data_IF_642894618147
#
_entry.id   IF_642894618147
#
_cell.length_a   1.000
_cell.length_b   1.000
_cell.length_c   1.000
_cell.angle_alpha   90.00
_cell.angle_beta   90.00
_cell.angle_gamma   90.00
#
_symmetry.space_group_name_H-M   'P 1'
#
loop_
_entity.id
_entity.type
_entity.pdbx_description
1 polymer ?
#
# COMPACT_ATOMS: atom_id res chain seq x y z
N UNK A 1 7.60 14.83 17.10
CA UNK A 1 8.48 13.68 17.75
C UNK A 1 9.13 13.18 16.67
N UNK A 2 10.53 12.70 16.46
CA UNK A 2 10.94 12.62 15.15
C UNK A 2 11.07 11.21 14.98
N UNK A 3 9.91 10.98 13.37
CA UNK A 3 9.84 9.36 13.52
C UNK A 3 10.89 9.25 12.32
N UNK A 4 12.69 9.31 12.62
CA UNK A 4 13.16 8.40 11.00
C UNK A 4 13.14 7.24 10.93
N UNK A 5 12.24 6.01 11.91
CA UNK A 5 12.17 4.44 10.98
C UNK A 5 10.72 5.17 10.00
N UNK A 6 10.12 5.41 10.61
CA UNK A 6 8.70 5.79 9.13
C UNK A 6 9.00 6.80 7.88
N UNK A 7 9.91 8.17 8.45
CA UNK A 7 10.32 8.53 7.02
C UNK A 7 11.25 7.97 6.06
N UNK A 8 12.00 7.03 6.67
CA UNK A 8 12.84 5.87 6.00
C UNK A 8 12.24 4.61 4.97
N UNK A 9 11.30 4.53 5.43
CA UNK A 9 9.79 3.77 5.44
C UNK A 9 8.91 3.94 4.39
N UNK A 10 8.81 5.81 4.60
CA UNK A 10 7.94 6.38 3.30
C UNK A 10 8.93 6.62 2.06
N UNK A 11 10.20 6.95 2.44
CA UNK A 11 10.90 7.13 1.20
C UNK A 11 11.29 5.65 0.64
N UNK A 12 11.69 4.90 1.02
CA UNK A 12 11.39 3.14 0.06
C UNK A 12 10.08 2.91 -0.73
N UNK A 13 9.30 2.84 0.19
CA UNK A 13 7.82 2.75 -0.05
C UNK A 13 8.04 3.66 -2.13
N UNK A 14 8.24 5.07 -1.33
CA UNK A 14 7.53 5.62 -2.79
C UNK A 14 8.67 5.76 -3.90
N UNK A 15 10.01 5.40 -3.56
CA UNK A 15 10.83 4.67 -5.29
C UNK A 15 10.59 4.03 -5.41
N UNK A 16 10.13 2.79 -4.60
CA UNK A 16 9.32 1.68 -5.26
C UNK A 16 8.12 1.69 -6.08
N UNK A 17 7.42 2.11 -5.42
CA UNK A 17 5.69 3.23 -6.21
C UNK A 17 6.18 3.65 -7.28
N UNK A 18 7.22 4.70 -7.78
CA UNK A 18 7.57 5.34 -8.83
C UNK A 18 8.34 4.51 -9.50
N UNK A 19 9.31 2.95 -9.35
CA UNK A 19 10.11 2.03 -9.61
C UNK A 19 8.95 1.20 -10.31
N UNK A 20 7.65 0.84 -10.18
CA UNK A 20 7.09 0.28 -10.49
C UNK A 20 5.95 1.10 -11.68
N UNK A 21 5.37 1.86 -11.74
CA UNK A 21 5.17 2.80 -12.47
C UNK A 21 5.99 3.36 -13.51
N UNK A 22 7.46 3.12 -13.43
CA UNK A 22 7.72 3.75 -14.66
C UNK A 22 7.80 2.04 -14.75
N UNK A 23 8.29 0.98 -14.58
CA UNK A 23 8.36 -0.27 -15.08
C UNK A 23 7.04 -0.65 -15.83
N UNK A 24 6.19 -0.10 -15.61
CA UNK A 24 4.97 -0.48 -16.26
C UNK A 24 4.60 0.26 -17.49
N UNK A 25 5.23 1.28 -17.75
CA UNK A 25 5.52 1.76 -18.85
C UNK A 25 6.60 1.03 -20.21
N UNK A 26 7.12 0.88 -19.31
CA UNK A 26 8.21 0.12 -20.34
C UNK A 26 8.46 -1.00 -20.59
N UNK A 27 7.87 -2.16 -19.60
CA UNK A 27 7.80 -3.51 -19.91
C UNK A 27 6.75 -3.84 -21.65
N UNK A 28 7.35 -4.59 -22.36
CA UNK A 28 6.64 -5.08 -23.65
C UNK A 28 5.32 -5.72 -23.02
N UNK A 29 4.09 -5.42 -24.12
CA UNK A 29 2.82 -6.17 -23.78
C UNK A 29 2.69 -7.71 -23.59
N UNK A 30 3.82 -8.17 -24.40
CA UNK A 30 3.59 -9.72 -23.95
C UNK A 30 4.15 -10.23 -21.81
N UNK A 31 4.32 -9.43 -21.66
CA UNK A 31 4.77 -9.35 -19.90
C UNK A 31 4.23 -8.30 -19.15
N UNK A 32 3.16 -7.52 -19.70
CA UNK A 32 2.05 -6.77 -18.87
C UNK A 32 1.26 -7.74 -18.24
N UNK A 33 0.60 -7.08 -16.92
CA UNK A 33 -0.06 -7.95 -15.95
C UNK A 33 -1.03 -8.49 -16.59
N UNK A 34 -1.74 -9.99 -16.57
CA UNK A 34 -2.49 -10.96 -17.20
C UNK A 34 -3.92 -10.59 -16.74
N UNK A 35 -4.02 -9.43 -15.62
CA UNK A 35 -5.45 -9.55 -14.83
C UNK A 35 -5.81 -7.96 -15.85
N UNK A 36 -7.53 -7.94 -15.78
CA UNK A 36 -8.54 -6.78 -16.67
C UNK A 36 -7.83 -5.48 -16.19
N UNK A 37 -8.18 -4.68 -16.77
CA UNK A 37 -7.76 -3.07 -16.79
C UNK A 37 -8.01 -2.52 -15.52
N UNK A 38 -9.26 -2.98 -15.20
CA UNK A 38 -10.13 -2.25 -13.96
C UNK A 38 -9.53 -2.57 -12.72
N UNK A 39 -8.93 -3.79 -12.41
CA UNK A 39 -8.31 -4.63 -11.70
C UNK A 39 -7.11 -3.40 -11.17
N UNK A 40 -6.30 -3.18 -12.31
CA UNK A 40 -5.05 -1.89 -12.57
C UNK A 40 -5.53 -0.89 -12.16
N UNK A 41 -6.42 -0.54 -12.34
CA UNK A 41 -7.09 0.59 -12.25
C UNK A 41 -7.42 0.93 -9.92
N UNK A 42 -7.74 -0.29 -10.02
CA UNK A 42 -8.34 -0.58 -8.11
C UNK A 42 -7.40 -0.68 -7.47
N UNK A 43 -5.73 -1.20 -7.84
CA UNK A 43 -4.48 -1.17 -7.26
C UNK A 43 -3.72 0.31 -7.24
N UNK A 44 -4.31 0.65 -8.49
CA UNK A 44 -3.20 2.23 -8.78
C UNK A 44 -4.34 2.87 -7.18
N UNK A 45 -5.18 3.30 -7.29
CA UNK A 45 -6.21 3.97 -6.60
C UNK A 45 -5.63 3.69 -4.71
N UNK A 46 -5.59 2.21 -4.25
CA UNK A 46 -4.95 1.64 -3.08
C UNK A 46 -3.56 1.96 -2.63
N UNK A 47 -2.59 1.78 -4.11
CA UNK A 47 -1.36 2.12 -4.15
C UNK A 47 -1.60 3.60 -3.49
N UNK A 48 -2.10 4.37 -3.94
CA UNK A 48 -1.81 6.12 -3.78
C UNK A 48 -2.40 6.78 -2.56
N UNK A 49 -3.57 5.74 -2.15
CA UNK A 49 -3.87 6.30 -0.91
C UNK A 49 -3.42 5.42 -0.09
N UNK A 50 -2.53 4.25 0.17
CA UNK A 50 -1.62 3.85 1.24
C UNK A 50 -0.32 4.44 1.03
N UNK A 51 0.57 5.17 0.16
CA UNK A 51 1.26 6.42 -0.10
C UNK A 51 1.14 7.47 0.83
N UNK A 52 -0.49 8.02 0.62
CA UNK A 52 -0.48 9.07 1.33
C UNK A 52 -1.13 9.10 2.63
N UNK A 53 -1.40 7.59 3.27
CA UNK A 53 -1.70 7.30 4.80
C UNK A 53 0.38 7.03 5.22
N UNK A 54 0.64 6.61 4.32
CA UNK A 54 2.73 6.39 4.75
C UNK A 54 2.84 7.70 4.75
N UNK A 55 2.60 8.89 4.01
CA UNK A 55 3.14 9.79 4.55
C UNK A 55 2.65 10.98 5.38
N UNK A 56 1.19 10.63 5.91
CA UNK A 56 0.87 10.82 7.06
C UNK A 56 1.34 10.45 8.51
N UNK A 57 1.88 9.32 8.22
CA UNK A 57 2.38 8.48 9.40
C UNK A 57 3.87 8.95 9.47
N UNK A 58 4.60 9.11 8.45
CA UNK A 58 6.29 9.47 8.43
C UNK A 58 6.23 11.20 8.75
N UNK A 59 4.97 11.92 8.57
CA UNK A 59 5.16 13.43 8.81
C UNK A 59 4.03 13.68 9.63
N UNK A 60 3.80 13.36 10.26
CA UNK A 60 2.84 13.22 11.28
C UNK A 60 1.21 14.34 11.06
N UNK A 61 1.41 14.45 9.48
CA UNK A 61 0.16 14.72 8.86
C UNK A 61 -1.38 14.31 8.93
N UNK A 62 -2.42 15.04 9.39
CA UNK A 62 -3.52 14.61 9.16
C UNK A 62 -4.34 15.06 8.00
N UNK A 63 -4.66 14.42 6.92
CA UNK A 63 -5.77 14.65 5.76
C UNK A 63 -6.65 14.51 5.97
N UNK A 64 -7.10 13.25 6.27
CA UNK A 64 -8.40 12.37 6.75
C UNK A 64 -8.30 12.02 7.56
N UNK A 65 -9.69 12.50 8.60
CA UNK A 65 -9.49 11.92 10.25
C UNK A 65 -10.20 10.79 10.23
N UNK A 66 -11.06 10.36 9.32
CA UNK A 66 -11.98 9.17 9.63
C UNK A 66 -10.80 7.78 9.42
N UNK A 67 -11.03 7.16 11.15
CA UNK A 67 -10.37 5.81 11.08
C UNK A 67 -10.82 4.72 10.31
N UNK A 68 -12.21 4.84 9.91
CA UNK A 68 -13.06 3.97 9.14
C UNK A 68 -12.67 4.02 7.62
N UNK A 69 -12.31 5.56 7.20
CA UNK A 69 -12.00 5.49 5.96
C UNK A 69 -10.78 4.48 5.50
N UNK A 70 -9.87 5.15 6.78
CA UNK A 70 -7.99 4.30 6.39
C UNK A 70 -8.69 2.77 6.26
N UNK A 71 -9.49 2.51 7.68
CA UNK A 71 -9.28 0.85 7.91
C UNK A 71 -9.98 0.18 6.46
N UNK A 72 -10.63 1.29 5.88
CA UNK A 72 -11.71 0.49 4.25
C UNK A 72 -10.18 0.52 3.36
N UNK A 73 -9.21 1.69 3.07
CA UNK A 73 -8.41 1.76 2.43
C UNK A 73 -7.14 0.56 2.39
N UNK A 74 -7.33 0.07 3.70
CA UNK A 74 -6.20 -1.17 4.07
C UNK A 74 -7.06 -2.49 3.83
N UNK A 75 -8.05 -2.03 4.14
CA UNK A 75 -8.90 -3.54 4.07
C UNK A 75 -8.85 -4.14 2.08
N UNK A 76 -8.99 -2.96 1.20
CA UNK A 76 -9.21 -2.50 -0.27
C UNK A 76 -8.17 -2.75 -0.82
N UNK A 77 -6.90 -2.50 -0.21
CA UNK A 77 -5.41 -2.42 -0.28
C UNK A 77 -5.42 -4.19 -0.21
N UNK A 78 -5.46 -4.60 0.90
CA UNK A 78 -4.97 -5.99 0.93
C UNK A 78 -5.92 -7.16 0.17
N UNK A 79 -6.96 -6.54 0.16
CA UNK A 79 -8.13 -7.50 -1.18
C UNK A 79 -7.65 -7.52 -2.68
N UNK A 80 -7.08 -6.52 -2.75
CA UNK A 80 -7.23 -5.80 -4.18
C UNK A 80 -5.61 -6.92 -4.70
N UNK A 81 -4.24 -7.12 -3.85
CA UNK A 81 -3.33 -7.85 -3.75
C UNK A 81 -3.42 -8.95 -4.08
N UNK A 82 -4.46 -9.55 -3.12
CA UNK A 82 -5.09 -10.92 -3.14
C UNK A 82 -5.61 -11.31 -4.14
N UNK A 83 -6.43 -10.58 -4.80
CA UNK A 83 -7.29 -10.69 -5.76
C UNK A 83 -6.30 -10.96 -7.45
N UNK A 84 -4.92 -10.18 -7.20
CA UNK A 84 -4.10 -10.08 -7.92
C UNK A 84 -3.52 -11.07 -8.38
N UNK A 85 -3.28 -11.94 -7.01
CA UNK A 85 -2.20 -13.53 -6.88
C UNK A 85 -3.02 -14.13 -7.04
N UNK A 86 -4.47 -14.10 -7.04
CA UNK A 86 -5.30 -15.32 -7.30
C UNK A 86 -5.78 -15.42 -9.07
N UNK A 87 -5.80 -14.15 -9.52
CA UNK A 87 -5.90 -14.22 -11.25
C UNK A 87 -4.44 -14.89 -11.97
N UNK A 88 -3.35 -14.14 -11.39
CA UNK A 88 -2.04 -14.54 -11.77
C UNK A 88 -2.12 -16.50 -11.21
N UNK A 89 -2.57 -16.74 -10.67
CA UNK A 89 -2.56 -18.40 -10.36
C UNK A 89 -3.30 -18.92 -10.96
N UNK A 90 -4.08 -18.40 -11.43
CA UNK A 90 -5.63 -19.00 -12.51
C UNK A 90 -5.57 -18.64 -14.06
N UNK A 91 -5.05 -17.95 -14.51
CA UNK A 91 -4.75 -18.18 -15.66
C UNK A 91 -4.36 -18.72 -16.44
N UNK A 92 -4.59 -19.30 -17.25
CA UNK A 92 -3.43 -20.57 -18.49
C UNK A 92 -2.25 -19.69 -18.56
N UNK A 93 -1.20 -21.10 -18.33
CA UNK A 93 0.01 -20.45 -18.51
C UNK A 93 0.37 -19.45 -17.78
N UNK A 94 0.30 -19.44 -16.12
CA UNK A 94 0.50 -18.72 -15.45
C UNK A 94 1.47 -19.80 -14.54
N UNK A 95 1.87 -18.77 -13.20
CA UNK A 95 3.21 -19.46 -12.71
C UNK A 95 3.15 -20.65 -12.44
N UNK A 96 4.54 -21.25 -12.54
CA UNK A 96 4.59 -22.42 -12.28
C UNK A 96 4.61 -22.95 -10.56
N UNK A 97 4.03 -23.74 -9.89
CA UNK A 97 3.78 -23.99 -8.51
C UNK A 97 5.28 -23.64 -7.65
N UNK A 98 6.79 -24.21 -8.56
CA UNK A 98 7.39 -23.78 -7.80
C UNK A 98 8.28 -22.22 -7.81
N UNK A 99 8.05 -21.64 -8.89
CA UNK A 99 7.71 -19.90 -9.01
C UNK A 99 6.96 -19.47 -8.15
N UNK A 100 5.98 -19.77 -7.50
CA UNK A 100 4.90 -19.34 -6.58
C UNK A 100 5.67 -19.07 -5.07
N UNK A 101 6.23 -20.62 -5.08
CA UNK A 101 6.69 -21.38 -3.43
C UNK A 101 7.81 -20.15 -3.34
N UNK A 102 7.76 -19.11 -3.87
CA UNK A 102 8.91 -18.10 -3.85
C UNK A 102 8.18 -16.93 -3.65
N UNK A 103 7.49 -16.22 -5.00
CA UNK A 103 6.90 -15.25 -5.51
C UNK A 103 5.73 -15.00 -3.95
N UNK A 104 5.27 -15.92 -3.87
CA UNK A 104 3.87 -15.71 -2.77
C UNK A 104 4.48 -14.99 -1.49
N UNK A 105 5.21 -15.56 -0.46
CA UNK A 105 5.71 -15.87 1.02
C UNK A 105 6.49 -14.17 0.46
N UNK A 106 7.40 -13.32 -0.47
CA UNK A 106 7.88 -12.40 -0.81
C UNK A 106 6.84 -10.73 -1.12
N UNK A 107 6.00 -11.00 -1.99
CA UNK A 107 4.65 -10.64 -1.80
C UNK A 107 3.82 -10.36 -0.57
N UNK A 108 3.92 -11.76 -0.14
CA UNK A 108 2.92 -11.13 1.48
C UNK A 108 3.61 -10.32 2.16
N UNK A 109 5.46 -10.70 2.26
CA UNK A 109 6.25 -9.58 3.03
C UNK A 109 6.17 -8.16 2.56
N UNK A 110 6.33 -7.83 1.56
CA UNK A 110 5.91 -6.35 0.65
C UNK A 110 4.56 -5.94 1.54
N UNK A 111 3.42 -6.64 1.24
CA UNK A 111 2.05 -6.54 1.06
C UNK A 111 2.01 -5.72 2.86
N UNK A 112 2.85 -6.67 3.62
CA UNK A 112 2.57 -6.23 5.51
C UNK A 112 3.46 -5.18 5.04
N UNK A 113 4.75 -5.05 4.83
CA UNK A 113 5.74 -4.08 5.16
C UNK A 113 4.75 -2.56 4.51
N UNK A 114 4.20 -2.28 3.00
CA UNK A 114 3.64 -1.22 2.90
C UNK A 114 2.17 -0.78 3.59
N UNK A 115 1.76 -2.21 4.03
CA UNK A 115 0.52 -2.30 5.23
C UNK A 115 0.42 -1.22 6.52
N UNK A 116 1.81 -1.39 7.28
CA UNK A 116 2.37 -0.97 8.33
C UNK A 116 2.02 0.25 8.74
N UNK A 117 2.32 1.24 7.29
CA UNK A 117 2.02 2.36 7.92
C UNK A 117 0.44 3.08 8.05
N UNK A 118 0.09 2.56 7.08
CA UNK A 118 -1.76 2.38 7.36
C UNK A 118 -2.21 2.11 8.51
N UNK A 119 -2.19 0.79 9.38
CA UNK A 119 -2.43 0.35 10.29
C UNK A 119 -2.14 1.39 11.37
N UNK A 120 -1.05 1.33 11.47
CA UNK A 120 0.03 2.67 12.66
C UNK A 120 -0.68 3.84 12.20
N UNK A 121 -1.19 4.53 11.04
CA UNK A 121 -1.85 5.68 11.23
C UNK A 121 -2.75 5.43 11.80
N UNK A 122 -3.84 4.36 11.50
CA UNK A 122 -5.18 4.87 12.19
C UNK A 122 -5.29 4.21 12.96
N UNK A 123 -5.03 3.29 13.68
CA UNK A 123 -5.01 2.44 14.99
C UNK A 123 -4.06 3.70 16.39
N UNK A 124 -3.03 4.11 15.84
CA UNK A 124 -2.63 5.32 16.60
C UNK A 124 -2.83 6.56 16.86
N UNK A 125 -2.12 7.14 15.50
CA UNK A 125 -1.80 8.64 15.02
C UNK A 125 -3.40 9.04 15.16
N UNK A 126 -4.30 8.46 14.62
CA UNK A 126 -5.78 9.33 14.42
C UNK A 126 -6.53 8.82 15.53
N UNK A 127 -6.40 7.81 16.31
CA UNK A 127 -7.03 7.87 17.94
C UNK A 127 -6.19 8.80 18.61
N UNK A 128 -4.98 9.19 18.78
CA UNK A 128 -4.41 9.73 19.61
C UNK A 128 -4.91 11.61 19.54
N UNK A 129 -5.32 11.59 17.84
CA UNK A 129 -6.27 12.62 17.75
C UNK A 129 -7.19 12.64 17.80
N UNK A 130 -8.30 11.78 17.78
CA UNK A 130 -9.63 11.64 18.45
C UNK A 130 -9.86 11.94 20.18
N UNK A 131 -8.92 11.03 21.03
CA UNK A 131 -9.03 10.84 22.34
C UNK A 131 -8.56 11.89 23.28
N UNK A 132 -7.92 13.24 22.29
CA UNK A 132 -7.30 13.73 23.42
C UNK A 132 -5.98 14.74 23.15
N UNK A 133 -5.54 15.36 21.83
CA UNK A 133 -4.94 16.47 21.73
C UNK A 133 -5.63 17.72 21.19
N UNK A 134 -6.64 17.90 21.98
CA UNK A 134 -7.42 19.88 22.02
C UNK A 134 -6.54 20.83 22.34
N UNK A 135 -5.17 20.32 22.53
CA UNK A 135 -4.54 21.59 23.42
C UNK A 135 -2.73 21.44 22.43
N UNK A 136 -2.72 22.55 22.36
CA UNK A 136 -1.23 23.22 20.88
C UNK A 136 -0.92 22.43 19.64
N UNK A 137 -1.91 23.36 18.89
CA UNK A 137 -0.95 24.27 18.31
C UNK A 137 -1.89 24.91 16.91
N UNK A 138 -2.68 26.34 17.84
CA UNK A 138 -2.91 27.42 17.23
C UNK A 138 -1.09 27.88 17.10
N UNK A 139 -0.44 27.75 16.14
CA UNK A 139 0.12 29.17 15.47
C UNK A 139 0.94 28.38 14.24
#
# INVERSE_FOLDING_TARGET
MQRPGWKILFVVILISSVSSIYQAFDTPEELKPSHPAYVSVLILIFEVLTLLSAFCCAFQKVVIDSILFWKSVLAGFVLVNVVVLYIEFSAPGGYKASELAIMVPLSLLFLLLYSLPTYFYYSHDLRKHADGDGEAEVR
#
